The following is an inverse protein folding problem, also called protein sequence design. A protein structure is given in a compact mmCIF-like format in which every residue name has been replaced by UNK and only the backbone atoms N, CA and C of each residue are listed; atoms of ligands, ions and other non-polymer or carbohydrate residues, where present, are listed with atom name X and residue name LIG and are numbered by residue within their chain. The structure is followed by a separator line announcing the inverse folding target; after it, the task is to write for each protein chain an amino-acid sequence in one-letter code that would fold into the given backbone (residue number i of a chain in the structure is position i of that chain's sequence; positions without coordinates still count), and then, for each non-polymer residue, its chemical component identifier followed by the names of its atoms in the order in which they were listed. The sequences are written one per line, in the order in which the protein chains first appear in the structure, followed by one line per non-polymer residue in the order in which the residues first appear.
data_IF_828827104604
#
_entry.id   IF_828827104604
#
_cell.length_a   1.000
_cell.length_b   1.000
_cell.length_c   1.000
_cell.angle_alpha   90.00
_cell.angle_beta   90.00
_cell.angle_gamma   90.00
#
_symmetry.space_group_name_H-M   'P 1'
#
loop_
_entity.id
_entity.type
_entity.pdbx_description
1 polymer ?
#
# COMPACT_ATOMS: atom_id res chain seq x y z
N UNK A 1 54.78 -4.55 52.14
CA UNK A 1 55.91 -4.18 51.17
C UNK A 1 55.02 -3.55 50.11
N UNK A 2 55.36 -2.84 49.87
CA UNK A 2 56.30 -1.48 49.64
C UNK A 2 55.81 -0.60 48.76
N UNK A 3 55.81 1.09 48.56
CA UNK A 3 55.86 2.03 47.66
C UNK A 3 54.94 1.86 46.52
N UNK A 4 54.28 3.11 46.06
CA UNK A 4 54.40 4.48 46.12
C UNK A 4 55.38 5.05 45.38
N UNK A 5 54.54 5.73 44.21
CA UNK A 5 55.28 7.13 43.41
C UNK A 5 54.43 7.21 42.22
N UNK A 6 53.73 8.35 41.94
CA UNK A 6 53.43 9.85 42.17
C UNK A 6 54.35 10.62 40.92
N UNK A 7 54.00 11.71 40.60
CA UNK A 7 54.20 12.49 39.91
C UNK A 7 55.33 12.59 38.07
N UNK A 8 55.06 13.53 37.32
CA UNK A 8 54.23 14.51 36.79
C UNK A 8 55.22 15.48 35.60
N UNK A 9 54.38 16.37 35.36
CA UNK A 9 55.04 17.79 34.33
C UNK A 9 55.19 16.93 32.80
N UNK A 10 54.68 17.49 31.86
CA UNK A 10 54.33 19.00 32.16
C UNK A 10 53.13 20.31 30.60
N UNK A 11 53.24 21.07 30.95
CA UNK A 11 52.51 22.23 30.52
C UNK A 11 52.85 22.14 28.85
N UNK A 12 52.81 22.37 27.87
CA UNK A 12 52.71 23.56 26.89
C UNK A 12 51.69 23.84 26.19
N UNK A 13 51.11 25.21 26.38
CA UNK A 13 49.92 25.86 26.17
C UNK A 13 50.43 26.81 25.09
N UNK A 14 50.11 27.27 24.07
CA UNK A 14 49.99 28.53 23.11
C UNK A 14 49.67 28.17 21.55
N UNK A 15 47.95 28.47 21.58
CA UNK A 15 47.69 29.67 21.32
C UNK A 15 47.23 29.78 19.54
N UNK A 16 46.60 30.13 19.39
CA UNK A 16 45.49 30.80 17.81
C UNK A 16 45.92 30.24 16.64
N UNK A 17 44.64 30.13 15.63
CA UNK A 17 44.52 30.51 14.66
C UNK A 17 42.58 29.96 14.09
N UNK A 18 41.98 30.87 14.36
CA UNK A 18 40.90 31.28 13.42
C UNK A 18 41.06 30.54 11.74
N UNK A 19 40.18 29.84 11.20
CA UNK A 19 40.45 29.41 10.34
C UNK A 19 39.50 28.52 9.26
N UNK A 20 37.91 29.48 8.95
CA UNK A 20 36.92 28.79 8.08
C UNK A 20 36.55 27.28 7.86
N UNK A 21 34.85 26.85 8.00
CA UNK A 21 34.48 25.95 7.32
C UNK A 21 34.87 25.58 5.85
N UNK A 22 35.82 24.40 5.85
CA UNK A 22 36.15 23.86 4.35
C UNK A 22 35.31 22.37 4.14
N UNK A 23 34.25 22.77 3.44
CA UNK A 23 33.34 21.31 2.79
C UNK A 23 35.13 20.86 2.29
N UNK A 24 34.62 19.04 2.41
CA UNK A 24 34.78 18.50 1.48
C UNK A 24 34.42 18.11 0.27
N UNK A 25 35.67 18.59 -0.12
CA UNK A 25 35.53 18.06 -1.77
C UNK A 25 35.66 17.06 -2.35
N UNK A 26 35.22 16.26 -3.08
CA UNK A 26 35.16 15.22 -3.56
C UNK A 26 35.63 15.39 -5.20
N UNK A 27 36.92 15.20 -5.77
CA UNK A 27 37.42 15.18 -6.79
C UNK A 27 37.09 14.29 -8.01
N UNK A 28 35.94 14.33 -9.14
CA UNK A 28 35.97 13.46 -10.02
C UNK A 28 34.85 14.25 -11.17
N UNK A 29 34.73 14.36 -11.66
CA UNK A 29 34.69 14.61 -13.22
C UNK A 29 35.36 15.69 -14.10
N UNK A 30 36.00 15.54 -15.11
CA UNK A 30 36.71 16.09 -15.61
C UNK A 30 36.24 16.92 -16.89
N UNK A 31 34.70 17.09 -16.68
CA UNK A 31 33.77 17.56 -17.68
C UNK A 31 34.43 19.42 -17.25
N UNK A 32 33.96 20.53 -18.88
CA UNK A 32 33.97 21.38 -18.89
C UNK A 32 33.04 21.67 -17.69
N UNK A 33 33.12 23.45 -16.94
CA UNK A 33 31.72 23.73 -16.69
C UNK A 33 30.79 24.39 -17.57
N UNK A 34 29.78 23.96 -17.02
CA UNK A 34 28.49 24.56 -18.21
C UNK A 34 28.80 25.95 -18.34
N UNK A 35 28.55 26.67 -19.64
CA UNK A 35 28.25 27.70 -19.89
C UNK A 35 27.24 28.35 -19.85
N UNK A 36 26.93 29.80 -19.01
CA UNK A 36 26.35 30.27 -18.12
C UNK A 36 25.33 30.70 -19.37
N UNK A 37 24.42 30.91 -19.69
CA UNK A 37 23.59 31.25 -20.47
C UNK A 37 23.64 33.26 -20.33
N UNK A 38 24.28 33.79 -21.48
CA UNK A 38 23.84 35.01 -21.70
C UNK A 38 23.65 36.02 -21.32
N UNK A 39 23.12 36.48 -19.74
CA UNK A 39 22.06 37.85 -19.27
C UNK A 39 22.23 38.07 -20.66
N UNK A 40 20.59 38.33 -20.85
CA UNK A 40 19.67 39.05 -21.81
C UNK A 40 20.13 40.22 -21.83
N UNK A 41 19.63 41.12 -22.58
CA UNK A 41 20.46 43.06 -23.00
C UNK A 41 19.63 43.38 -21.96
N UNK A 42 20.91 43.95 -21.14
CA UNK A 42 20.23 44.92 -19.75
C UNK A 42 19.41 46.07 -20.07
N UNK A 43 17.78 46.15 -19.63
CA UNK A 43 16.94 46.83 -19.92
C UNK A 43 17.39 48.56 -19.73
N UNK A 44 17.08 49.11 -20.54
CA UNK A 44 17.56 50.95 -20.67
C UNK A 44 16.93 51.28 -19.78
N UNK A 45 17.90 52.21 -18.97
CA UNK A 45 17.26 52.97 -17.92
C UNK A 45 16.18 54.22 -18.37
N UNK A 46 14.65 53.80 -17.58
CA UNK A 46 13.63 54.71 -18.43
C UNK A 46 12.30 54.05 -19.39
N UNK A 47 12.58 52.77 -19.05
CA UNK A 47 11.53 51.47 -20.04
C UNK A 47 10.56 51.88 -18.86
N UNK A 48 9.42 52.07 -19.43
CA UNK A 48 8.43 51.84 -18.39
C UNK A 48 7.67 50.55 -18.12
N UNK A 49 7.76 50.06 -16.96
CA UNK A 49 7.43 48.60 -15.77
C UNK A 49 6.13 48.39 -17.08
N UNK A 50 6.10 46.77 -16.88
CA UNK A 50 4.74 46.19 -17.37
C UNK A 50 3.52 46.60 -16.16
N UNK A 51 2.23 47.29 -16.83
CA UNK A 51 1.03 47.60 -16.34
C UNK A 51 0.93 46.84 -15.31
N UNK A 52 0.39 47.53 -14.08
CA UNK A 52 -0.28 46.83 -12.87
C UNK A 52 -1.07 46.16 -13.65
N UNK A 53 -1.74 44.75 -12.84
CA UNK A 53 -2.56 43.94 -13.22
C UNK A 53 -4.19 45.01 -13.09
N UNK A 54 -5.16 44.77 -13.91
CA UNK A 54 -6.34 45.23 -13.91
C UNK A 54 -6.98 44.46 -12.51
N UNK A 55 -7.56 45.62 -11.82
CA UNK A 55 -8.17 45.22 -10.28
C UNK A 55 -9.47 44.81 -11.11
N UNK A 56 -10.18 43.33 -10.73
CA UNK A 56 -11.49 43.43 -11.58
C UNK A 56 -11.58 41.55 -11.37
N UNK A 57 -12.05 41.34 -10.23
CA UNK A 57 -12.60 39.86 -10.13
C UNK A 57 -11.72 38.20 -9.77
N UNK A 58 -11.51 38.18 -8.56
CA UNK A 58 -10.60 37.20 -7.94
C UNK A 58 -11.83 35.80 -8.22
N UNK A 59 -11.82 34.78 -9.00
CA UNK A 59 -13.16 34.11 -9.19
C UNK A 59 -12.85 33.21 -7.94
N UNK A 60 -12.65 32.80 -6.51
CA UNK A 60 -11.75 32.33 -5.44
C UNK A 60 -12.35 33.10 -4.33
N UNK A 61 -13.04 34.50 -4.44
CA UNK A 61 -13.04 35.08 -2.86
C UNK A 61 -14.34 34.56 -2.59
N UNK A 62 -14.04 33.98 -1.05
CA UNK A 62 -14.87 33.75 -0.70
C UNK A 62 -15.80 35.27 0.31
N UNK A 63 -16.69 34.62 0.25
CA UNK A 63 -18.43 35.92 0.68
C UNK A 63 -17.68 36.01 2.43
N UNK A 64 -17.54 37.23 2.49
CA UNK A 64 -17.33 37.34 3.94
C UNK A 64 -18.35 36.99 5.09
N UNK A 65 -18.12 36.10 6.09
CA UNK A 65 -18.79 35.10 7.26
C UNK A 65 -19.55 36.48 7.86
N UNK A 66 -20.52 36.92 7.49
CA UNK A 66 -21.40 37.70 8.72
C UNK A 66 -21.28 36.75 9.82
N UNK A 67 -20.94 37.66 10.90
CA UNK A 67 -20.49 36.97 12.46
C UNK A 67 -22.29 37.10 12.51
N UNK A 68 -22.66 35.91 13.15
CA UNK A 68 -23.57 35.69 14.11
C UNK A 68 -22.90 35.50 15.43
N UNK A 69 -23.47 36.24 15.84
CA UNK A 69 -23.52 36.71 17.76
C UNK A 69 -24.19 35.19 18.28
N UNK A 70 -23.59 33.93 19.11
CA UNK A 70 -23.87 33.19 19.76
C UNK A 70 -24.38 33.68 20.79
N UNK A 71 -25.65 33.49 21.20
CA UNK A 71 -26.49 33.67 22.13
C UNK A 71 -25.63 33.45 24.01
N UNK A 72 -25.73 33.73 24.53
CA UNK A 72 -24.59 33.08 25.97
C UNK A 72 -25.09 32.25 26.25
N UNK A 73 -24.68 31.28 26.49
CA UNK A 73 -24.67 29.97 27.75
C UNK A 73 -25.28 30.23 28.92
N UNK A 74 -26.44 29.23 28.91
CA UNK A 74 -26.99 29.31 30.59
C UNK A 74 -26.15 28.95 31.40
N UNK A 75 -26.18 29.30 32.79
CA UNK A 75 -25.04 28.78 34.08
C UNK A 75 -25.36 27.16 34.20
N UNK A 76 -24.14 26.40 33.80
CA UNK A 76 -24.23 25.68 34.00
C UNK A 76 -24.10 25.31 35.87
N UNK A 77 -25.34 24.08 36.73
CA UNK A 77 -25.46 23.97 37.95
C UNK A 77 -24.11 22.92 38.49
N UNK A 78 -23.68 23.57 39.22
CA UNK A 78 -22.88 23.66 40.34
C UNK A 78 -22.92 22.09 40.76
N UNK A 79 -22.40 20.84 40.29
CA UNK A 79 -22.17 19.71 41.01
C UNK A 79 -21.07 18.79 40.72
N UNK A 80 -20.10 18.87 41.60
CA UNK A 80 -18.86 17.84 41.04
C UNK A 80 -19.38 16.18 41.69
N UNK A 81 -18.34 15.51 40.93
CA UNK A 81 -18.72 14.10 41.39
C UNK A 81 -17.22 13.75 41.52
N UNK A 82 -17.73 12.92 42.94
CA UNK A 82 -16.57 12.68 43.73
C UNK A 82 -15.27 11.70 43.46
N UNK A 83 -14.36 11.88 44.16
CA UNK A 83 -13.07 11.34 44.19
C UNK A 83 -13.15 9.75 44.39
N UNK A 84 -12.44 8.72 43.72
CA UNK A 84 -11.93 7.25 44.32
C UNK A 84 -13.20 6.38 44.84
N UNK A 85 -12.63 5.52 43.34
CA UNK A 85 -12.61 4.14 44.18
C UNK A 85 -11.67 3.11 43.17
N UNK A 86 -10.89 2.39 43.65
CA UNK A 86 -9.88 1.78 42.71
C UNK A 86 -10.05 0.41 42.08
N UNK A 87 -9.79 0.05 40.77
CA UNK A 87 -10.67 -1.34 40.05
C UNK A 87 -9.88 -2.33 40.96
N UNK A 88 -10.26 -3.01 40.31
CA UNK A 88 -10.40 -5.05 40.94
C UNK A 88 -9.19 -5.30 40.03
N UNK A 89 -7.84 -5.97 40.22
CA UNK A 89 -7.15 -6.53 39.92
C UNK A 89 -7.62 -7.98 39.49
N UNK A 90 -7.29 -8.20 38.05
CA UNK A 90 -7.66 -9.01 37.51
C UNK A 90 -6.39 -10.55 37.80
N UNK A 91 -7.15 -11.89 37.56
CA UNK A 91 -6.02 -13.18 37.72
C UNK A 91 -5.52 -13.53 36.79
N UNK A 92 -4.41 -13.94 37.22
CA UNK A 92 -3.56 -14.43 36.17
C UNK A 92 -4.16 -16.34 36.50
N UNK A 93 -4.34 -16.53 35.28
CA UNK A 93 -4.62 -18.29 35.31
C UNK A 93 -4.04 -18.84 34.19
N UNK A 94 -2.91 -19.29 34.24
CA UNK A 94 -2.43 -20.58 34.78
C UNK A 94 -3.29 -21.69 33.40
N UNK A 95 -2.56 -22.35 32.77
CA UNK A 95 -2.11 -23.58 31.88
C UNK A 95 -3.49 -24.49 32.21
N UNK A 96 -4.18 -24.89 31.54
CA UNK A 96 -4.51 -26.22 31.53
C UNK A 96 -4.22 -27.65 30.06
N UNK A 97 -3.34 -28.40 29.80
CA UNK A 97 -3.48 -29.37 30.56
C UNK A 97 -4.16 -30.64 29.62
N UNK A 98 -2.93 -31.45 29.01
CA UNK A 98 -3.31 -32.62 27.97
C UNK A 98 -4.25 -33.31 28.06
N UNK A 99 -5.40 -33.67 27.60
CA UNK A 99 -5.85 -34.76 27.61
C UNK A 99 -5.97 -35.57 26.39
N UNK A 100 -5.44 -36.82 26.12
CA UNK A 100 -5.35 -37.79 25.17
C UNK A 100 -7.14 -38.36 25.11
N UNK A 101 -7.49 -38.67 23.47
CA UNK A 101 -8.51 -39.41 23.21
C UNK A 101 -8.64 -40.57 23.59
N UNK A 102 -9.81 -41.62 23.84
CA UNK A 102 -9.58 -42.96 23.82
C UNK A 102 -10.21 -43.40 22.50
N UNK A 103 -9.74 -44.49 22.25
CA UNK A 103 -10.14 -45.81 20.98
C UNK A 103 -11.90 -45.91 20.74
N UNK A 104 -12.01 -46.34 19.50
CA UNK A 104 -13.03 -47.04 18.98
C UNK A 104 -13.28 -48.06 19.58
N UNK A 105 -14.34 -48.87 19.30
CA UNK A 105 -15.22 -49.56 17.81
C UNK A 105 -16.50 -50.00 17.71
N UNK A 106 -16.62 -50.14 16.51
CA UNK A 106 -17.71 -50.88 15.88
C UNK A 106 -19.34 -50.47 16.17
N UNK A 107 -20.07 -50.65 14.92
CA UNK A 107 -19.65 -51.42 13.55
C UNK A 107 -21.00 -51.36 12.64
N UNK A 108 -21.50 -51.92 11.43
CA UNK A 108 -22.52 -51.46 10.67
C UNK A 108 -22.94 -51.31 9.31
N UNK A 109 -22.28 -51.92 8.21
CA UNK A 109 -23.30 -51.58 7.43
C UNK A 109 -23.39 -53.24 6.61
N UNK A 110 -24.67 -53.43 6.15
CA UNK A 110 -24.59 -53.68 4.82
C UNK A 110 -25.79 -53.33 4.03
N UNK A 111 -26.13 -53.22 2.44
CA UNK A 111 -25.39 -53.95 1.44
C UNK A 111 -26.34 -53.14 -0.16
N UNK A 112 -25.76 -52.96 -1.06
CA UNK A 112 -26.33 -52.92 -2.37
C UNK A 112 -26.10 -54.66 -2.74
N UNK A 113 -27.01 -54.50 -4.12
CA UNK A 113 -26.54 -54.58 -5.46
C UNK A 113 -27.94 -54.75 -6.41
N UNK A 114 -26.99 -54.42 -7.67
CA UNK A 114 -27.29 -55.23 -8.73
C UNK A 114 -27.82 -54.54 -10.16
N UNK A 115 -27.40 -54.29 -11.18
CA UNK A 115 -28.13 -53.88 -12.34
C UNK A 115 -27.80 -55.69 -13.30
N UNK A 116 -28.53 -56.25 -14.24
CA UNK A 116 -28.25 -56.25 -15.39
C UNK A 116 -29.40 -56.26 -16.51
N UNK A 117 -29.38 -55.63 -17.80
CA UNK A 117 -29.25 -56.46 -18.88
C UNK A 117 -30.76 -56.05 -19.57
N UNK A 118 -30.41 -55.92 -20.79
CA UNK A 118 -31.45 -55.97 -22.25
C UNK A 118 -32.16 -57.02 -22.23
N UNK A 119 -32.71 -56.38 -23.66
CA UNK A 119 -33.56 -56.42 -25.06
C UNK A 119 -35.15 -57.67 -25.09
N UNK A 120 -35.58 -57.13 -25.74
CA UNK A 120 -36.52 -57.53 -26.65
C UNK A 120 -37.52 -58.82 -26.83
N UNK A 121 -38.74 -58.38 -27.51
CA UNK A 121 -39.23 -59.20 -28.47
C UNK A 121 -41.20 -58.68 -28.71
N UNK A 122 -41.72 -59.81 -29.82
CA UNK A 122 -42.69 -58.66 -30.56
C UNK A 122 -44.19 -58.88 -30.41
N UNK A 123 -45.00 -58.71 -32.02
CA UNK A 123 -46.12 -59.08 -31.83
C UNK A 123 -47.10 -58.11 -32.40
N UNK A 124 -47.79 -57.87 -33.86
CA UNK A 124 -47.50 -59.15 -34.79
C UNK A 124 -48.87 -58.01 -35.51
N UNK A 125 -49.45 -59.04 -37.02
CA UNK A 125 -49.37 -57.73 -38.24
C UNK A 125 -50.85 -57.37 -38.18
N UNK A 126 -50.33 -56.42 -39.60
CA UNK A 126 -51.73 -57.31 -40.65
C UNK A 126 -51.34 -56.26 -42.23
N UNK A 127 -52.07 -56.84 -42.98
CA UNK A 127 -51.47 -56.26 -44.52
C UNK A 127 -52.78 -55.90 -45.19
N UNK A 128 -52.34 -54.70 -46.18
CA UNK A 128 -53.13 -54.89 -47.54
C UNK A 128 -53.66 -53.16 -48.05
N UNK A 129 -52.92 -52.54 -48.72
CA UNK A 129 -53.09 -51.37 -49.78
C UNK A 129 -54.48 -50.34 -49.62
N UNK A 130 -54.29 -49.33 -50.48
CA UNK A 130 -53.15 -48.71 -51.48
C UNK A 130 -52.94 -47.28 -51.03
N UNK A 131 -52.40 -46.67 -51.44
CA UNK A 131 -51.95 -45.01 -51.90
C UNK A 131 -53.14 -44.28 -52.12
N UNK A 132 -53.10 -42.99 -51.32
CA UNK A 132 -53.40 -41.83 -52.30
C UNK A 132 -52.52 -40.66 -51.93
N UNK A 133 -51.91 -40.30 -53.15
CA UNK A 133 -51.03 -38.47 -53.19
C UNK A 133 -51.09 -38.24 -52.20
N UNK A 134 -50.43 -38.05 -51.18
CA UNK A 134 -49.79 -37.33 -49.80
C UNK A 134 -49.00 -35.93 -50.85
N UNK A 135 -49.59 -34.61 -50.42
CA UNK A 135 -48.89 -33.77 -51.48
C UNK A 135 -47.98 -33.55 -50.35
N UNK A 136 -46.50 -33.15 -50.82
CA UNK A 136 -45.04 -33.05 -50.38
C UNK A 136 -45.10 -32.10 -49.39
N UNK A 137 -44.32 -32.70 -48.03
CA UNK A 137 -44.15 -32.06 -46.86
C UNK A 137 -43.38 -30.82 -47.53
N UNK A 138 -44.04 -29.09 -47.23
CA UNK A 138 -43.87 -28.15 -47.63
C UNK A 138 -42.35 -27.99 -46.43
N UNK A 139 -41.12 -28.09 -47.02
CA UNK A 139 -39.62 -27.55 -46.08
C UNK A 139 -40.36 -26.20 -45.74
N UNK A 140 -40.01 -26.58 -43.73
CA UNK A 140 -39.61 -25.52 -42.87
C UNK A 140 -38.72 -24.65 -43.63
N UNK A 141 -39.40 -23.43 -43.94
CA UNK A 141 -38.24 -22.21 -44.57
C UNK A 141 -37.43 -21.57 -43.30
N UNK A 142 -36.22 -21.78 -43.36
CA UNK A 142 -34.85 -21.85 -42.51
C UNK A 142 -35.25 -20.82 -41.71
N UNK A 143 -34.98 -21.43 -40.10
CA UNK A 143 -35.28 -20.52 -38.88
C UNK A 143 -34.11 -19.12 -39.24
N UNK A 144 -34.57 -18.18 -39.04
CA UNK A 144 -33.71 -16.90 -39.09
C UNK A 144 -33.12 -17.04 -37.84
N UNK A 145 -31.53 -16.59 -38.00
CA UNK A 145 -30.55 -16.38 -36.55
C UNK A 145 -31.18 -15.53 -35.66
N UNK A 146 -31.66 -15.65 -34.62
CA UNK A 146 -31.81 -15.01 -33.63
C UNK A 146 -31.07 -13.36 -33.61
N UNK A 147 -31.55 -12.20 -33.16
CA UNK A 147 -30.76 -10.85 -33.03
C UNK A 147 -29.23 -11.50 -32.11
N UNK A 148 -28.39 -11.21 -33.11
CA UNK A 148 -26.89 -11.28 -32.21
C UNK A 148 -26.86 -10.15 -31.24
N UNK A 149 -26.53 -10.79 -30.21
CA UNK A 149 -26.01 -10.05 -28.85
C UNK A 149 -25.25 -8.96 -29.10
N UNK A 150 -25.90 -7.54 -28.20
CA UNK A 150 -25.25 -6.44 -28.54
C UNK A 150 -24.15 -6.46 -27.60
N UNK A 151 -23.45 -6.07 -28.45
CA UNK A 151 -21.68 -6.00 -27.81
C UNK A 151 -22.03 -5.55 -26.42
N UNK A 152 -21.59 -6.53 -25.62
CA UNK A 152 -20.93 -5.62 -23.93
C UNK A 152 -20.34 -4.50 -24.13
N UNK A 153 -20.75 -3.12 -23.67
CA UNK A 153 -19.53 -1.93 -23.52
C UNK A 153 -17.98 -2.30 -23.06
N UNK A 154 -17.55 -2.09 -23.78
CA UNK A 154 -15.91 -2.26 -23.21
C UNK A 154 -15.45 -0.97 -22.39
N UNK A 155 -15.58 -1.72 -21.08
CA UNK A 155 -15.00 -0.34 -19.68
C UNK A 155 -13.75 -0.23 -20.06
N UNK A 156 -13.20 0.66 -20.10
CA UNK A 156 -11.73 1.24 -20.42
C UNK A 156 -11.41 0.95 -18.79
N UNK A 157 -9.97 0.81 -19.03
CA UNK A 157 -9.24 0.97 -17.43
C UNK A 157 -9.39 1.99 -16.98
N UNK A 158 -9.35 1.77 -15.75
CA UNK A 158 -9.03 3.46 -14.98
C UNK A 158 -7.38 3.65 -14.35
N UNK A 159 -6.41 2.47 -14.58
CA UNK A 159 -4.76 2.72 -14.38
C UNK A 159 -4.36 1.62 -14.84
N UNK A 160 -3.25 1.20 -14.89
CA UNK A 160 -2.39 0.15 -15.05
C UNK A 160 -1.35 -0.81 -14.28
N UNK A 161 -0.83 -1.71 -14.10
CA UNK A 161 -0.18 -2.24 -13.41
C UNK A 161 0.80 -3.22 -13.93
N UNK A 162 1.86 -3.54 -13.67
CA UNK A 162 2.39 -4.69 -13.66
C UNK A 162 2.22 -6.10 -13.22
N UNK A 163 2.67 -7.28 -13.68
CA UNK A 163 1.92 -8.57 -12.70
C UNK A 163 2.39 -8.47 -11.58
N UNK A 164 2.09 -9.16 -10.38
CA UNK A 164 2.23 -9.68 -9.28
C UNK A 164 3.92 -10.21 -9.87
N UNK A 165 4.71 -9.94 -8.49
CA UNK A 165 5.70 -10.22 -8.20
C UNK A 165 7.06 -9.71 -9.54
N UNK A 166 6.56 -9.04 -10.56
CA UNK A 166 7.28 -8.43 -11.35
C UNK A 166 7.91 -6.83 -10.37
N UNK A 167 8.85 -6.91 -9.68
CA UNK A 167 9.53 -6.05 -9.48
C UNK A 167 10.31 -5.48 -10.51
N UNK A 168 10.85 -4.41 -9.81
CA UNK A 168 12.06 -3.17 -10.48
C UNK A 168 13.24 -3.95 -10.51
N UNK A 169 13.85 -4.07 -11.81
CA UNK A 169 15.35 -4.83 -12.38
C UNK A 169 16.16 -4.30 -11.44
N UNK A 170 16.44 -5.44 -10.83
CA UNK A 170 17.96 -5.85 -10.25
C UNK A 170 17.35 -5.16 -8.60
N UNK A 171 16.02 -5.18 -7.82
CA UNK A 171 15.64 -4.71 -6.78
C UNK A 171 15.12 -6.17 -6.33
N UNK A 172 15.23 -7.50 -7.13
CA UNK A 172 15.09 -8.16 -6.15
C UNK A 172 14.13 -9.24 -6.96
N UNK A 173 14.17 -10.52 -6.30
CA UNK A 173 13.20 -11.87 -6.85
C UNK A 173 11.96 -11.84 -6.50
N UNK A 174 10.84 -11.14 -7.53
CA UNK A 174 9.59 -11.43 -6.56
C UNK A 174 8.77 -13.02 -7.22
N UNK A 175 7.73 -12.82 -6.41
CA UNK A 175 6.71 -14.57 -6.39
C UNK A 175 5.65 -13.95 -7.29
N UNK A 176 5.65 -14.93 -8.51
CA UNK A 176 4.72 -14.87 -9.69
C UNK A 176 3.45 -15.44 -9.75
N UNK A 177 3.50 -16.34 -8.19
CA UNK A 177 2.19 -16.89 -7.98
C UNK A 177 1.64 -16.45 -6.71
N UNK A 178 1.15 -14.93 -6.89
CA UNK A 178 0.23 -14.44 -5.89
C UNK A 178 -1.13 -14.97 -5.63
N UNK A 179 -1.78 -14.88 -4.85
CA UNK A 179 -3.42 -14.57 -4.75
C UNK A 179 -3.58 -13.69 -3.94
N UNK A 180 -5.08 -13.09 -4.04
CA UNK A 180 -5.63 -12.19 -3.71
C UNK A 180 -6.04 -12.83 -1.89
N UNK A 181 -5.07 -12.70 -1.20
CA UNK A 181 -5.31 -12.46 0.17
C UNK A 181 -5.92 -12.31 1.11
N UNK A 182 -6.43 -11.15 0.90
CA UNK A 182 -7.47 -10.23 1.56
C UNK A 182 -8.53 -9.45 0.40
N UNK A 183 -9.52 -10.95 0.17
CA UNK A 183 -10.38 -10.24 -0.58
C UNK A 183 -11.56 -9.51 -0.12
N UNK A 184 -12.13 -8.60 -0.51
CA UNK A 184 -12.89 -7.40 0.19
C UNK A 184 -12.25 -6.38 0.82
N UNK A 185 -11.16 -6.03 0.76
CA UNK A 185 -10.91 -5.09 2.24
C UNK A 185 -10.99 -3.66 1.25
N UNK A 186 -11.16 -2.22 1.77
CA UNK A 186 -11.25 -1.39 1.36
C UNK A 186 -9.62 -0.59 0.96
N UNK A 187 -9.92 0.51 -0.42
CA UNK A 187 -7.95 0.57 0.14
C UNK A 187 -7.95 1.53 0.54
N UNK A 188 -6.51 1.41 1.41
CA UNK A 188 -6.58 1.78 2.57
C UNK A 188 -6.49 3.46 2.39
N UNK A 189 -6.27 4.13 1.19
CA UNK A 189 -6.23 5.35 1.05
C UNK A 189 -7.78 6.29 0.64
N UNK A 190 -8.28 6.53 1.76
CA UNK A 190 -9.46 7.66 1.52
C UNK A 190 -9.97 7.57 0.06
N UNK A 191 -9.18 8.63 -0.56
CA UNK A 191 -9.51 9.03 -1.72
C UNK A 191 -8.47 10.02 -2.67
N UNK A 192 -7.33 9.98 -2.05
CA UNK A 192 -6.04 10.66 -3.29
C UNK A 192 -5.80 9.34 -4.19
N UNK A 193 -5.28 10.18 -5.50
CA UNK A 193 -4.56 8.97 -6.46
C UNK A 193 -3.59 8.30 -5.63
N UNK A 194 -2.89 6.91 -6.02
CA UNK A 194 -2.49 6.27 -4.99
C UNK A 194 -1.52 5.42 -6.39
N UNK A 195 0.00 4.73 -6.01
CA UNK A 195 1.02 4.73 -6.61
C UNK A 195 2.16 3.73 -5.55
N UNK A 196 1.58 2.33 -6.12
CA UNK A 196 2.62 0.92 -5.89
C UNK A 196 3.69 1.37 -6.48
N UNK A 197 4.96 1.21 -5.87
CA UNK A 197 5.91 1.18 -6.50
C UNK A 197 7.27 1.59 -5.26
N UNK A 198 8.18 1.22 -5.49
CA UNK A 198 9.45 1.01 -4.53
C UNK A 198 9.65 1.89 -3.85
N UNK A 199 9.97 2.40 -2.53
CA UNK A 199 10.64 4.00 -1.75
C UNK A 199 12.14 3.72 -1.48
N UNK A 200 12.52 3.01 -2.16
CA UNK A 200 14.03 2.60 -2.14
C UNK A 200 14.93 2.89 -3.36
N UNK A 201 13.98 2.31 -4.61
CA UNK A 201 14.81 1.86 -5.95
C UNK A 201 13.98 3.08 -6.97
N UNK A 202 13.32 3.92 -6.35
CA UNK A 202 12.67 5.46 -7.42
C UNK A 202 13.43 6.41 -6.71
N UNK A 203 12.61 7.15 -7.42
CA UNK A 203 13.16 8.81 -7.04
C UNK A 203 12.99 9.40 -5.90
N UNK A 204 14.28 9.47 -4.94
CA UNK A 204 14.01 10.07 -3.93
C UNK A 204 13.89 8.90 -2.98
N UNK A 205 14.51 8.01 -3.03
CA UNK A 205 15.00 6.59 -2.69
C UNK A 205 16.66 5.79 -1.99
N UNK A 206 16.71 5.50 -0.80
CA UNK A 206 18.03 5.68 -0.74
C UNK A 206 18.88 5.12 -2.21
N UNK A 207 18.38 4.25 -2.61
CA UNK A 207 19.27 3.66 -4.30
C UNK A 207 19.17 3.70 -4.96
N UNK A 208 18.26 4.70 -5.40
CA UNK A 208 17.80 5.71 -6.86
C UNK A 208 18.50 7.06 -6.75
N UNK A 209 18.36 7.41 -5.19
CA UNK A 209 18.86 8.92 -5.53
C UNK A 209 17.88 9.84 -5.72
N UNK A 210 17.80 10.75 -6.09
CA UNK A 210 16.85 12.36 -6.46
C UNK A 210 15.86 12.47 -5.49
N UNK A 211 15.39 13.67 -6.09
CA UNK A 211 13.96 13.74 -5.07
C UNK A 211 12.50 12.43 -5.24
N UNK A 212 12.18 12.60 -3.69
CA UNK A 212 11.11 11.87 -3.76
C UNK A 212 9.68 12.18 -4.37
N UNK A 213 9.49 13.60 -4.02
CA UNK A 213 8.59 14.26 -4.81
C UNK A 213 8.58 14.91 -6.48
N UNK A 214 9.59 14.20 -6.92
CA UNK A 214 9.55 13.99 -8.52
C UNK A 214 8.26 13.19 -9.12
N UNK A 215 7.81 14.10 -10.15
CA UNK A 215 6.75 13.64 -10.98
C UNK A 215 6.34 12.59 -11.61
N UNK A 216 7.90 11.94 -12.00
CA UNK A 216 7.71 10.17 -12.23
C UNK A 216 7.02 9.49 -11.18
N UNK A 217 7.11 10.00 -9.95
CA UNK A 217 6.83 8.72 -8.76
C UNK A 217 5.02 8.74 -9.14
N UNK A 218 4.35 9.43 -9.52
CA UNK A 218 3.02 9.73 -9.68
C UNK A 218 2.32 9.25 -10.64
N UNK A 219 2.90 8.43 -11.41
CA UNK A 219 2.56 7.65 -12.78
C UNK A 219 2.59 6.59 -12.90
N UNK A 220 1.80 5.75 -13.11
CA UNK A 220 1.20 4.40 -13.47
C UNK A 220 2.10 4.39 -14.89
N UNK A 221 2.26 2.68 -15.10
CA UNK A 221 1.72 1.48 -13.79
C UNK A 221 2.88 1.29 -13.01
N UNK A 222 1.50 0.98 -11.62
CA UNK A 222 1.65 0.42 -10.65
C UNK A 222 3.03 -0.65 -10.75
N UNK A 223 3.91 -1.47 -9.36
CA UNK A 223 4.76 -2.06 -9.58
C UNK A 223 4.69 -2.21 -8.22
N UNK A 224 4.66 -3.99 -8.12
CA UNK A 224 4.96 -4.96 -6.78
C UNK A 224 6.16 -3.98 -6.29
N UNK A 225 6.31 -4.03 -4.45
CA UNK A 225 7.73 -4.33 -4.25
C UNK A 225 7.98 -4.97 -3.01
N UNK A 226 6.66 -6.02 -2.82
CA UNK A 226 7.05 -7.36 -1.87
C UNK A 226 8.21 -8.09 -2.26
N UNK A 227 8.96 -8.63 -1.56
CA UNK A 227 10.37 -9.14 -1.45
C UNK A 227 11.36 -8.30 -2.65
N UNK A 228 11.43 -7.43 -2.52
CA UNK A 228 12.73 -6.47 -2.65
C UNK A 228 13.92 -7.01 -1.75
N UNK A 229 15.37 -6.32 -2.24
CA UNK A 229 15.96 -6.51 -1.27
C UNK A 229 16.45 -5.51 0.03
N UNK A 230 16.66 -5.96 0.88
CA UNK A 230 16.69 -5.15 2.09
C UNK A 230 17.80 -5.59 2.84
N UNK A 231 18.17 -4.43 3.68
CA UNK A 231 19.53 -4.82 4.94
C UNK A 231 18.86 -5.70 6.02
N UNK A 232 17.97 -5.48 6.89
CA UNK A 232 17.54 -5.98 7.65
C UNK A 232 16.95 -7.71 7.28
N UNK A 233 17.26 -8.96 7.56
CA UNK A 233 17.17 -10.12 8.07
C UNK A 233 15.61 -10.41 8.53
N UNK A 234 14.68 -10.31 7.37
CA UNK A 234 13.26 -10.33 7.29
C UNK A 234 12.92 -11.43 5.88
N UNK A 235 11.84 -12.24 6.56
CA UNK A 235 11.49 -13.28 5.35
C UNK A 235 10.09 -13.60 5.04
N UNK A 236 9.66 -13.95 3.97
CA UNK A 236 8.29 -14.75 3.97
C UNK A 236 8.59 -16.19 3.26
N UNK A 237 7.05 -16.98 3.38
CA UNK A 237 7.48 -18.20 2.22
C UNK A 237 7.01 -17.76 1.36
N UNK A 238 6.66 -16.71 1.16
CA UNK A 238 6.27 -16.32 -0.49
C UNK A 238 7.48 -15.36 -1.07
N UNK A 239 8.70 -15.28 -0.57
CA UNK A 239 9.99 -14.86 -1.71
C UNK A 239 10.94 -16.22 -1.46
N UNK A 240 11.95 -16.30 -2.47
CA UNK A 240 12.45 -17.12 -2.74
C UNK A 240 13.71 -16.66 -1.99
N UNK A 241 14.21 -15.25 -0.85
CA UNK A 241 15.29 -15.33 -0.13
C UNK A 241 14.75 -14.44 0.81
N UNK A 242 15.28 -14.42 2.46
CA UNK A 242 15.49 -13.56 3.34
C UNK A 242 15.85 -12.30 2.76
N UNK A 243 15.89 -11.28 3.92
CA UNK A 243 16.14 -9.47 3.56
C UNK A 243 15.25 -9.03 2.57
N UNK A 244 14.52 -9.68 2.61
CA UNK A 244 13.34 -8.73 2.08
C UNK A 244 12.76 -7.40 2.43
N UNK A 245 11.23 -7.07 1.54
CA UNK A 245 10.43 -5.79 2.01
C UNK A 245 9.12 -6.69 2.45
N UNK A 246 8.36 -6.57 3.48
CA UNK A 246 7.75 -7.40 4.07
C UNK A 246 6.24 -6.43 3.86
N UNK A 247 6.25 -6.10 2.57
CA UNK A 247 4.70 -5.24 2.72
C UNK A 247 4.70 -4.30 1.16
N UNK A 248 3.90 -3.78 0.95
CA UNK A 248 3.88 -3.01 -0.25
C UNK A 248 3.96 -1.37 -0.15
N UNK A 249 4.73 -0.33 -0.31
CA UNK A 249 4.62 0.51 -0.07
C UNK A 249 3.40 1.39 -1.35
N UNK A 250 3.18 2.61 -0.50
CA UNK A 250 2.17 3.31 -1.60
C UNK A 250 2.08 4.97 -1.74
N UNK A 251 2.70 5.90 -2.57
CA UNK A 251 2.96 7.12 -2.82
C UNK A 251 1.19 7.65 -2.98
N UNK A 252 1.36 8.55 -2.31
CA UNK A 252 -0.10 9.06 -2.41
C UNK A 252 -0.33 10.94 -3.02
N UNK A 253 -1.35 11.28 -3.39
CA UNK A 253 -1.37 12.06 -3.62
C UNK A 253 -0.86 12.71 -5.44
N UNK A 254 -0.58 13.97 -5.20
CA UNK A 254 0.52 14.40 -6.36
C UNK A 254 2.07 15.22 -6.07
N UNK A 255 2.96 15.32 -7.17
CA UNK A 255 4.61 15.88 -6.78
C UNK A 255 4.27 17.38 -5.84
N UNK A 256 2.80 18.15 -6.54
CA UNK A 256 2.63 19.59 -5.65
C UNK A 256 2.28 18.86 -3.99
N UNK A 257 1.48 17.78 -3.46
CA UNK A 257 1.22 17.09 -2.41
C UNK A 257 1.90 17.00 -1.54
N UNK A 258 3.30 16.34 -1.94
CA UNK A 258 4.62 15.81 -1.51
C UNK A 258 5.39 16.83 -1.70
N UNK A 259 5.36 18.17 -2.27
CA UNK A 259 5.98 19.01 -1.99
C UNK A 259 5.64 20.33 -0.88
N UNK A 260 4.19 20.19 -0.71
CA UNK A 260 3.09 20.80 0.67
C UNK A 260 3.34 20.11 1.99
N UNK A 261 3.42 18.72 1.55
CA UNK A 261 4.05 17.82 2.93
C UNK A 261 5.64 18.05 3.81
N UNK A 262 6.09 18.45 2.44
CA UNK A 262 7.64 18.97 2.84
C UNK A 262 8.22 19.76 3.62
N UNK A 263 6.96 20.97 2.72
CA UNK A 263 7.07 21.99 4.26
C UNK A 263 6.74 22.27 4.67
N UNK A 264 5.76 21.34 5.54
CA UNK A 264 4.80 21.43 6.82
C UNK A 264 6.01 20.83 8.05
N UNK A 265 5.79 20.78 8.44
CA UNK A 265 6.05 20.59 10.11
C UNK A 265 5.89 18.96 10.22
N UNK A 266 6.45 18.21 10.41
CA UNK A 266 5.70 16.69 10.85
C UNK A 266 4.64 16.25 11.10
N UNK A 267 4.72 16.91 12.50
CA UNK A 267 3.21 17.35 13.38
C UNK A 267 2.10 18.02 12.46
N UNK A 268 2.48 18.77 11.86
CA UNK A 268 1.04 19.38 10.63
C UNK A 268 0.58 18.74 9.79
N UNK A 269 1.47 17.46 8.81
CA UNK A 269 1.18 16.65 8.13
C UNK A 269 -0.10 16.01 7.89
N UNK A 270 -1.37 15.85 6.74
CA UNK A 270 -2.36 15.55 7.30
C UNK A 270 -3.09 15.52 6.01
N UNK A 271 -2.39 15.50 4.81
CA UNK A 271 -3.10 15.99 3.24
C UNK A 271 -3.91 14.28 2.56
N UNK A 272 -3.62 13.08 3.18
CA UNK A 272 -3.60 12.08 2.43
C UNK A 272 -4.29 11.30 3.74
N UNK A 273 -5.54 11.32 3.86
CA UNK A 273 -5.91 10.43 4.84
C UNK A 273 -6.13 8.71 4.40
N UNK A 274 -5.18 7.85 5.82
CA UNK A 274 -5.81 6.84 5.83
C UNK A 274 -6.84 6.04 6.07
N UNK A 275 -7.50 5.19 6.08
CA UNK A 275 -8.21 4.11 6.13
C UNK A 275 -8.47 3.12 7.26
N UNK A 276 -9.45 2.18 8.10
CA UNK A 276 -8.86 0.75 8.39
C UNK A 276 -9.74 0.32 6.68
N UNK A 277 -9.16 -0.79 6.20
CA UNK A 277 -9.30 -1.62 5.40
C UNK A 277 -10.95 -2.50 5.50
N UNK A 278 -10.74 -2.94 6.87
CA UNK A 278 -12.25 -3.94 6.76
C UNK A 278 -12.39 -3.40 8.52
N UNK A 279 -13.36 -3.74 8.95
CA UNK A 279 -13.94 -3.85 10.30
C UNK A 279 -13.01 -5.09 11.17
N UNK A 280 -12.36 -4.29 12.46
CA UNK A 280 -11.82 -4.59 13.54
C UNK A 280 -11.24 -4.23 14.55
N UNK A 281 -10.38 -4.41 15.04
CA UNK A 281 -9.74 -4.03 16.59
C UNK A 281 -8.51 -3.66 16.17
N UNK A 282 -8.17 -2.08 16.37
CA UNK A 282 -6.72 -1.74 16.69
C UNK A 282 -5.64 -2.66 17.75
N UNK A 283 -5.26 -3.09 17.25
CA UNK A 283 -4.14 -4.49 18.33
C UNK A 283 -3.41 -3.78 18.90
N UNK A 284 -2.59 -2.69 18.18
CA UNK A 284 -1.12 -2.47 18.66
C UNK A 284 -0.94 -0.63 18.04
N UNK A 285 -0.43 0.04 18.52
CA UNK A 285 0.09 1.51 18.61
C UNK A 285 1.87 1.53 18.72
N UNK A 286 2.57 1.10 17.64
CA UNK A 286 4.23 1.31 18.13
C UNK A 286 4.37 3.11 17.92
N UNK A 287 5.55 3.12 17.77
CA UNK A 287 6.86 4.55 17.52
C UNK A 287 6.14 4.89 15.97
N UNK A 288 5.91 3.78 14.91
CA UNK A 288 5.59 4.53 13.55
C UNK A 288 4.73 3.26 12.85
N UNK A 289 3.70 2.64 13.99
CA UNK A 289 2.89 1.40 13.29
C UNK A 289 1.55 1.57 14.31
N UNK A 290 0.54 1.51 12.99
CA UNK A 290 -0.72 1.17 13.58
C UNK A 290 -0.92 -0.34 12.91
N UNK A 291 -1.31 -1.00 14.08
CA UNK A 291 -2.03 -2.56 13.88
C UNK A 291 -3.64 -2.88 13.51
N UNK A 292 -4.39 -2.99 12.66
CA UNK A 292 -5.67 -3.72 12.58
C UNK A 292 -5.36 -5.07 12.73
N UNK A 293 -6.18 -5.45 13.62
CA UNK A 293 -6.92 -6.74 13.48
C UNK A 293 -8.10 -7.16 13.21
N UNK A 294 -7.95 -7.45 12.35
CA UNK A 294 -9.51 -7.96 11.33
C UNK A 294 -9.97 -9.87 11.70
N UNK A 295 -10.77 -10.39 10.57
CA UNK A 295 -11.26 -11.74 11.41
C UNK A 295 -10.28 -12.84 10.98
N UNK A 296 -9.17 -12.66 9.95
CA UNK A 296 -8.52 -13.50 9.57
C UNK A 296 -7.15 -12.98 9.20
N UNK A 297 -6.71 -11.18 9.11
CA UNK A 297 -5.96 -10.99 8.56
C UNK A 297 -5.31 -9.72 10.35
N UNK A 298 -3.96 -9.82 9.92
CA UNK A 298 -3.36 -8.41 10.86
C UNK A 298 -2.86 -7.77 9.51
N UNK A 299 -3.38 -5.92 9.49
CA UNK A 299 -2.79 -4.97 8.92
C UNK A 299 -1.93 -4.31 9.67
N UNK A 300 -0.92 -4.04 9.28
CA UNK A 300 0.04 -2.74 9.63
C UNK A 300 -0.16 -2.11 8.91
N UNK A 301 -0.23 -0.04 9.28
CA UNK A 301 0.00 0.57 8.61
C UNK A 301 0.96 1.21 9.14
N UNK A 302 2.00 1.73 8.49
CA UNK A 302 3.38 2.63 8.73
C UNK A 302 3.65 3.68 7.93
N UNK A 303 4.40 4.89 8.58
CA UNK A 303 4.83 5.68 8.36
C UNK A 303 3.83 6.81 8.41
N UNK A 304 2.35 6.31 9.15
CA UNK A 304 1.49 7.70 9.29
C UNK A 304 2.03 8.78 10.29
N UNK A 305 1.40 9.98 9.90
CA UNK A 305 1.45 10.99 11.43
C UNK A 305 1.36 10.49 12.36
N UNK A 306 1.87 10.32 13.38
CA UNK A 306 2.07 9.38 14.70
C UNK A 306 1.52 10.23 15.75
N UNK A 307 1.39 11.37 15.26
CA UNK A 307 0.73 13.12 15.90
C UNK A 307 -0.86 13.02 15.70
N UNK A 308 -1.08 12.68 14.64
CA UNK A 308 -2.55 13.63 14.05
C UNK A 308 -3.12 11.79 13.87
N UNK A 309 -3.40 10.73 14.79
CA UNK A 309 -3.66 9.28 14.38
C UNK A 309 -5.09 9.74 14.98
N UNK A 310 -6.11 9.05 14.41
CA UNK A 310 -7.59 9.28 14.51
C UNK A 310 -8.10 8.32 15.87
N UNK A 311 -7.22 7.37 15.96
CA UNK A 311 -7.65 5.61 16.30
C UNK A 311 -6.46 6.04 17.91
N UNK A 312 -6.99 5.03 18.58
CA UNK A 312 -6.34 4.38 19.58
C UNK A 312 -5.85 2.91 20.28
N UNK A 313 -5.25 2.28 20.89
CA UNK A 313 -4.86 0.90 20.64
C UNK A 313 -6.45 0.88 21.69
N UNK A 314 -6.48 -0.76 20.85
CA UNK A 314 -7.97 -1.48 22.26
C UNK A 314 -9.12 -0.31 20.96
N UNK A 315 -9.37 0.25 20.30
CA UNK A 315 -10.47 0.64 19.82
C UNK A 315 -11.30 0.11 18.46
N UNK A 316 -12.14 -0.30 18.82
CA UNK A 316 -13.29 -1.10 17.49
C UNK A 316 -13.27 0.27 16.67
N UNK A 317 -13.31 -0.48 15.20
CA UNK A 317 -13.58 0.53 13.94
C UNK A 317 -14.22 -0.27 12.92
N UNK A 318 -14.82 0.59 12.33
CA UNK A 318 -15.41 -0.63 10.81
C UNK A 318 -14.52 0.17 9.48
N UNK A 319 -14.71 -0.66 8.46
CA UNK A 319 -14.15 -0.72 7.17
C UNK A 319 -14.69 1.15 6.85
N UNK A 320 -13.55 1.47 6.56
CA UNK A 320 -13.69 3.08 6.17
C UNK A 320 -13.26 4.10 7.30
N UNK A 321 -13.40 3.71 8.08
CA UNK A 321 -13.02 4.93 9.28
C UNK A 321 -11.40 5.18 9.59
N UNK A 322 -11.51 6.61 9.33
CA UNK A 322 -10.17 7.36 9.58
C UNK A 322 -9.48 6.97 10.60
N UNK A 323 -8.03 6.16 9.88
CA UNK A 323 -7.23 5.81 11.27
C UNK A 323 -6.09 6.99 11.22
N UNK A 324 -5.69 7.15 10.40
CA UNK A 324 -4.58 8.64 10.55
C UNK A 324 -4.05 9.37 9.43
N UNK A 325 -2.85 9.85 9.19
CA UNK A 325 -2.62 10.33 7.38
C UNK A 325 -1.11 9.79 7.24
N UNK A 326 -1.20 9.80 5.88
CA UNK A 326 0.43 9.37 5.19
C UNK A 326 1.51 10.62 5.81
N UNK A 327 2.78 9.77 6.38
CA UNK A 327 3.91 11.20 6.60
C UNK A 327 5.07 10.05 6.64
N UNK A 328 6.07 10.11 7.15
CA UNK A 328 7.23 9.82 6.55
C UNK A 328 7.88 9.30 8.43
N UNK A 329 7.08 9.33 9.48
CA UNK A 329 7.66 8.57 10.73
C UNK A 329 8.19 7.54 10.35
N UNK A 330 8.80 7.14 11.42
CA UNK A 330 10.03 6.15 11.16
C UNK A 330 10.78 5.47 12.78
N UNK A 331 9.99 6.45 13.90
CA UNK A 331 11.04 6.30 14.82
C UNK A 331 12.26 6.37 15.43
N UNK A 332 12.52 7.65 14.60
CA UNK A 332 14.19 7.67 14.50
C UNK A 332 14.12 8.84 13.48
N UNK A 333 15.02 8.01 12.10
CA UNK A 333 15.56 9.21 10.89
C UNK A 333 14.34 8.89 10.12
N UNK A 334 13.59 9.84 9.81
CA UNK A 334 12.45 10.18 8.72
C UNK A 334 12.93 9.56 7.42
N UNK A 335 11.78 8.79 6.63
CA UNK A 335 11.66 7.75 5.83
C UNK A 335 11.44 8.89 4.56
N UNK A 336 10.80 8.90 3.65
CA UNK A 336 9.80 9.03 2.22
C UNK A 336 8.59 9.36 2.80
N UNK A 337 7.97 10.43 2.07
CA UNK A 337 6.61 10.26 2.41
C UNK A 337 5.13 9.25 1.59
N UNK A 338 4.73 8.13 2.69
CA UNK A 338 4.39 7.27 1.96
C UNK A 338 3.75 6.48 2.98
N UNK A 339 2.70 5.56 2.75
CA UNK A 339 1.93 4.44 3.43
C UNK A 339 2.79 3.22 3.13
N UNK A 340 3.33 2.36 4.37
CA UNK A 340 3.63 1.28 4.02
C UNK A 340 2.49 0.43 4.55
N UNK A 341 2.28 -0.38 3.59
CA UNK A 341 0.79 -1.46 4.38
C UNK A 341 1.31 -3.02 4.03
N UNK A 342 1.41 -3.37 5.52
CA UNK A 342 1.60 -5.48 5.42
C UNK A 342 0.02 -5.69 5.33
N UNK A 343 0.53 -7.11 5.36
CA UNK A 343 -0.85 -8.03 5.21
C UNK A 343 -0.19 -9.60 6.47
N UNK A 344 -0.50 -9.63 7.28
CA UNK A 344 0.01 -11.01 8.38
C UNK A 344 -1.04 -11.53 8.11
N UNK A 345 -0.90 -13.11 7.69
CA UNK A 345 -1.89 -13.92 8.31
C UNK A 345 -1.45 -15.43 8.68
N UNK A 346 -2.53 -16.08 9.32
CA UNK A 346 -1.87 -17.29 10.22
C UNK A 346 -2.02 -18.18 9.23
N UNK A 347 -1.13 -19.11 8.61
CA UNK A 347 -0.90 -20.24 7.57
C UNK A 347 -1.11 -21.59 8.44
N UNK A 348 -1.65 -22.53 7.68
CA UNK A 348 -1.92 -24.30 8.40
C UNK A 348 -1.08 -24.22 9.30
N UNK A 349 0.49 -23.89 9.09
CA UNK A 349 1.56 -24.12 9.63
C UNK A 349 1.99 -23.43 11.03
N UNK A 350 0.83 -22.83 11.58
CA UNK A 350 0.84 -22.22 12.96
C UNK A 350 1.64 -21.23 13.10
N UNK A 351 2.04 -20.46 12.17
CA UNK A 351 2.66 -19.04 11.93
C UNK A 351 2.14 -18.23 11.31
N UNK A 352 2.45 -16.76 11.89
CA UNK A 352 1.80 -15.69 11.06
C UNK A 352 2.73 -14.88 10.62
N UNK A 353 2.68 -14.86 9.05
CA UNK A 353 3.67 -14.98 7.96
C UNK A 353 3.09 -13.67 6.93
N UNK A 354 4.34 -12.56 6.55
CA UNK A 354 3.82 -11.98 5.88
C UNK A 354 3.31 -11.81 4.53
N UNK A 355 2.28 -11.84 3.95
CA UNK A 355 1.75 -12.33 2.53
C UNK A 355 1.49 -11.20 1.78
N UNK A 356 1.92 -11.24 0.31
CA UNK A 356 2.16 -10.42 -0.69
C UNK A 356 0.70 -9.32 -0.67
N UNK A 357 0.93 -8.36 -0.35
CA UNK A 357 -0.47 -6.85 -0.21
C UNK A 357 -0.91 -7.05 -1.69
N UNK A 358 0.43 -7.17 -2.67
CA UNK A 358 -0.14 -6.23 -4.13
C UNK A 358 -1.25 -6.41 -4.61
N UNK A 359 -1.57 -7.77 -5.09
CA UNK A 359 -2.93 -8.52 -5.51
C UNK A 359 -4.06 -7.45 -4.86
N UNK A 360 -4.26 -7.63 -3.57
CA UNK A 360 -5.50 -7.52 -2.68
C UNK A 360 -5.65 -5.55 -3.27
N UNK A 361 -4.43 -5.08 -3.35
CA UNK A 361 -4.86 -3.54 -3.36
C UNK A 361 -5.33 -3.23 -4.66
N UNK A 362 -4.31 -4.22 -5.34
CA UNK A 362 -4.93 -3.72 -6.77
C UNK A 362 -6.48 -4.12 -7.37
N UNK A 363 -6.93 -4.87 -6.47
CA UNK A 363 -9.01 -5.25 -6.37
C UNK A 363 -9.07 -4.14 -5.59
N UNK A 364 -8.93 -3.68 -4.61
CA UNK A 364 -9.48 -2.61 -3.97
C UNK A 364 -9.41 -1.33 -4.11
N UNK A 365 -8.30 -1.27 -5.29
CA UNK A 365 -8.83 -0.05 -5.89
C UNK A 365 -9.43 -0.07 -7.22
N UNK A 366 -10.03 -1.15 -7.79
CA UNK A 366 -10.57 -1.05 -8.69
C UNK A 366 -12.18 -1.24 -8.26
N UNK A 367 -12.42 -1.38 -6.82
CA UNK A 367 -13.59 -1.01 -6.28
C UNK A 367 -13.83 0.19 -6.29
N UNK A 368 -12.86 0.77 -5.76
CA UNK A 368 -12.37 2.18 -5.31
C UNK A 368 -12.59 3.13 -6.68
N UNK A 369 -12.15 2.72 -7.82
CA UNK A 369 -12.33 3.66 -8.75
C UNK A 369 -13.73 3.02 -9.73
N UNK A 370 -14.08 2.04 -9.05
CA UNK A 370 -15.50 1.44 -9.83
C UNK A 370 -15.13 1.39 -11.70
N UNK A 371 -14.09 0.65 -11.84
CA UNK A 371 -13.53 0.25 -13.21
C UNK A 371 -12.18 -0.53 -12.90
N UNK A 372 -12.00 -1.43 -14.14
CA UNK A 372 -10.83 -2.25 -14.01
C UNK A 372 -9.35 -1.79 -14.31
N UNK A 373 -8.47 -2.48 -13.63
CA UNK A 373 -6.89 -1.95 -13.96
C UNK A 373 -6.69 -3.09 -15.17
N UNK A 374 -5.92 -2.05 -15.74
CA UNK A 374 -5.23 -3.11 -17.05
C UNK A 374 -3.68 -3.69 -16.50
N UNK A 375 -3.57 -4.96 -16.23
CA UNK A 375 -2.61 -5.79 -16.39
C UNK A 375 -1.71 -5.56 -17.25
N UNK A 376 -0.39 -4.85 -17.52
CA UNK A 376 0.26 -5.17 -18.27
C UNK A 376 1.31 -6.33 -18.95
N UNK A 377 1.44 -6.86 -20.21
CA UNK A 377 2.06 -8.22 -20.30
C UNK A 377 3.34 -7.86 -20.05
N UNK A 378 4.17 -8.68 -19.42
CA UNK A 378 5.52 -8.70 -18.81
C UNK A 378 6.39 -8.11 -20.46
N UNK A 379 7.02 -7.30 -20.19
CA UNK A 379 8.44 -6.96 -21.07
C UNK A 379 9.16 -8.11 -21.16
N UNK A 380 8.56 -9.28 -22.47
CA UNK A 380 9.79 -10.00 -23.08
C UNK A 380 11.00 -9.55 -23.34
N UNK A 381 11.94 -8.88 -22.77
CA UNK A 381 12.86 -8.16 -23.69
C UNK A 381 12.73 -6.84 -23.42
N UNK A 382 13.57 -6.27 -22.30
CA UNK A 382 14.78 -5.42 -22.91
C UNK A 382 15.92 -5.79 -21.55
N UNK A 383 16.86 -6.41 -21.48
CA UNK A 383 17.56 -6.46 -20.26
C UNK A 383 18.30 -5.02 -19.99
N UNK A 384 17.58 -3.54 -20.08
CA UNK A 384 18.37 -2.31 -20.22
C UNK A 384 18.20 -1.29 -19.29
N UNK A 385 16.88 -1.85 -18.45
CA UNK A 385 16.96 -1.24 -17.17
C UNK A 385 18.24 -1.22 -16.55
N UNK A 386 18.72 -0.40 -15.61
CA UNK A 386 20.05 -0.31 -15.18
C UNK A 386 20.09 -1.29 -13.98
N UNK A 387 21.20 -2.38 -13.80
CA UNK A 387 20.58 -3.42 -13.00
C UNK A 387 21.72 -2.41 -11.57
N UNK A 388 21.00 -2.39 -10.82
CA UNK A 388 20.95 -1.18 -9.73
C UNK A 388 22.49 -2.25 -8.94
N UNK A 389 23.65 -1.70 -9.16
CA UNK A 389 24.83 -2.73 -8.64
C UNK A 389 24.54 -1.45 -6.86
N UNK A 390 24.14 -2.59 -6.20
CA UNK A 390 24.18 -2.19 -4.77
C UNK A 390 25.59 -1.82 -3.92
N UNK A 391 26.27 -1.52 -3.83
CA UNK A 391 27.48 -1.17 -2.94
C UNK A 391 27.68 -2.46 -1.96
N UNK A 392 28.91 -3.09 -1.77
CA UNK A 392 29.14 -4.02 -0.65
C UNK A 392 29.13 -3.05 0.40
N UNK A 393 28.19 -3.68 1.36
CA UNK A 393 27.86 -3.00 3.30
C UNK A 393 26.86 -1.67 2.75
N UNK A 394 26.61 -1.34 1.75
CA UNK A 394 25.40 -0.63 1.71
C UNK A 394 24.18 -1.05 2.47
N UNK A 395 23.91 0.19 3.18
CA UNK A 395 22.01 -0.24 4.26
C UNK A 395 21.31 -0.02 3.34
N UNK A 396 20.19 -0.88 2.62
CA UNK A 396 18.88 -0.60 2.34
C UNK A 396 17.70 -0.79 3.70
N UNK A 397 17.72 0.23 4.16
CA UNK A 397 16.79 0.79 5.01
C UNK A 397 15.01 0.69 4.91
N UNK A 398 13.95 0.39 5.49
CA UNK A 398 12.86 0.39 5.11
C UNK A 398 12.50 -0.90 5.01
#
# INVERSE_FOLDING_TARGET
MLKRRLSAIGLSAALILLGACDFIRVPGDGGPPPETPEPGPAIPPGAPGPPPPDPGEDPWALPPVEEEETPPADPVDGTPPEEDLPAPEMPIDETPGEETPPDDPTGDTPDAPGTPGSEVDPETPETETPDPETPDPETPGPEQPGPEPEPEPVVEPVFSYHAPGALLAGSGGGFAEQVVHAPGILFPIKSAPAYLQSQVFMYGGGVAGGDQCDARNYEYPWRDNFCETRSANRGSPFCPVNRIHQGQDIRVGTAADCNTLRRQSAAQRGIHEVIAVEDGVISSIGTYTVKLRGEGSIYNYMHLNMNRLAVTAGQFVEAGDLIGYVSNDFGGTPTTIHLHFEITQNTASSSWVHVPPYLSLVEAYERRQNGPGEQLEPEIGIASAPEWVIPEGYEIIE
#
